data_IF_166384930353
#
_entry.id   IF_166384930353
#
_cell.length_a   1.000
_cell.length_b   1.000
_cell.length_c   1.000
_cell.angle_alpha   90.00
_cell.angle_beta   90.00
_cell.angle_gamma   90.00
#
_symmetry.space_group_name_H-M   'P 1'
#
loop_
_entity.id
_entity.type
_entity.pdbx_description
1 polymer ?
#
# COMPACT_ATOMS: atom_id res chain seq x y z
N UNK A 1 14.94 6.56 -7.77
CA UNK A 1 14.13 6.54 -7.00
C UNK A 1 13.91 7.08 -6.22
N UNK A 2 14.49 7.33 -4.97
CA UNK A 2 13.96 8.51 -4.43
C UNK A 2 13.80 10.04 -4.81
N UNK A 3 14.66 10.58 -5.89
CA UNK A 3 14.34 11.51 -6.39
C UNK A 3 13.29 11.75 -7.22
N UNK A 4 12.62 10.65 -8.01
CA UNK A 4 11.55 10.05 -8.53
C UNK A 4 10.50 10.71 -7.58
N UNK A 5 10.14 10.11 -6.41
CA UNK A 5 9.16 10.13 -5.38
C UNK A 5 9.28 11.59 -4.80
N UNK A 6 10.23 12.34 -4.68
CA UNK A 6 10.29 13.49 -3.80
C UNK A 6 9.64 14.48 -5.32
N UNK A 7 10.05 14.21 -6.71
CA UNK A 7 9.55 15.26 -7.64
C UNK A 7 8.14 14.94 -7.74
N UNK A 8 7.44 14.02 -7.30
CA UNK A 8 6.27 13.96 -7.90
C UNK A 8 5.05 14.33 -6.86
N UNK A 9 3.93 14.46 -7.36
CA UNK A 9 2.62 14.81 -6.49
C UNK A 9 1.86 13.97 -5.84
N UNK A 10 2.13 12.34 -6.21
CA UNK A 10 1.18 11.43 -5.80
C UNK A 10 2.07 10.26 -6.44
N UNK A 11 1.81 8.82 -6.24
CA UNK A 11 2.36 7.82 -6.48
C UNK A 11 0.92 6.60 -6.35
N UNK A 12 0.72 6.30 -7.55
CA UNK A 12 0.03 5.52 -8.19
C UNK A 12 0.09 3.95 -8.80
N UNK A 13 -0.34 3.38 -8.30
CA UNK A 13 -0.11 1.39 -8.24
C UNK A 13 -1.14 0.77 -8.81
N UNK A 14 -1.97 0.85 -9.95
CA UNK A 14 -3.09 0.11 -9.64
C UNK A 14 -2.69 -1.19 -10.23
N UNK A 15 -2.31 -2.40 -9.52
CA UNK A 15 -1.50 -3.30 -9.87
C UNK A 15 -2.69 -4.69 -9.61
N UNK A 16 -2.61 -5.99 -10.12
CA UNK A 16 -4.05 -6.86 -10.17
C UNK A 16 -3.81 -7.76 -9.03
N UNK A 17 -2.45 -7.57 -8.64
CA UNK A 17 -1.66 -8.50 -7.16
C UNK A 17 -0.23 -7.86 -6.91
N UNK A 18 0.11 -7.69 -5.67
CA UNK A 18 1.40 -7.62 -5.18
C UNK A 18 1.21 -7.97 -4.03
N UNK A 19 2.38 -8.92 -3.58
CA UNK A 19 2.90 -9.45 -2.68
C UNK A 19 2.61 -8.70 -0.80
N UNK A 20 3.83 -7.97 -1.70
CA UNK A 20 3.35 -6.43 -0.43
C UNK A 20 3.07 -5.38 -0.57
N UNK A 21 4.16 -4.74 -1.91
CA UNK A 21 3.86 -3.75 -2.09
C UNK A 21 4.97 -2.36 -2.29
N UNK A 22 6.25 -2.73 -1.71
CA UNK A 22 7.26 -2.40 -1.33
C UNK A 22 7.37 -0.71 -1.89
N UNK A 23 7.25 -0.43 -3.58
CA UNK A 23 7.12 1.00 -3.64
C UNK A 23 5.96 1.53 -3.18
N UNK A 24 4.86 0.78 -2.81
CA UNK A 24 3.43 1.88 -2.12
C UNK A 24 3.87 2.08 -0.84
N UNK A 25 5.10 1.08 -0.24
CA UNK A 25 5.34 1.49 1.46
C UNK A 25 5.96 2.63 1.46
N UNK A 26 7.01 2.88 0.25
CA UNK A 26 8.17 3.48 -0.07
C UNK A 26 7.40 4.84 0.29
N UNK A 27 6.40 5.21 -0.93
CA UNK A 27 5.74 6.52 -1.52
C UNK A 27 5.18 7.11 -0.25
N UNK A 28 4.27 6.16 0.67
CA UNK A 28 3.74 6.32 1.70
C UNK A 28 5.00 6.85 2.71
N UNK A 29 6.14 6.31 3.08
CA UNK A 29 7.22 7.06 3.92
C UNK A 29 7.85 8.19 3.56
N UNK A 30 7.51 8.66 2.41
CA UNK A 30 8.01 9.63 1.81
C UNK A 30 6.99 10.34 2.11
N UNK A 31 5.70 10.36 2.56
CA UNK A 31 4.32 11.32 2.49
C UNK A 31 4.07 11.47 1.30
N UNK A 32 4.06 11.12 -0.22
CA UNK A 32 3.01 11.32 -0.85
C UNK A 32 1.82 10.59 -1.15
N UNK A 33 0.88 11.14 -1.34
CA UNK A 33 -0.45 10.88 -1.32
C UNK A 33 -0.37 9.66 -2.79
N UNK A 34 -0.58 8.55 -1.75
CA UNK A 34 -0.81 6.98 -2.49
C UNK A 34 -1.90 6.24 -2.67
N UNK A 35 -2.42 6.09 -4.34
CA UNK A 35 -3.30 5.23 -4.53
C UNK A 35 -2.81 3.73 -5.16
N UNK A 36 -3.75 2.77 -4.50
CA UNK A 36 -3.57 1.39 -5.11
C UNK A 36 -4.88 0.70 -5.05
N UNK A 37 -4.55 -0.57 -5.83
CA UNK A 37 -6.02 -1.38 -5.60
C UNK A 37 -5.87 -1.65 -4.25
N UNK A 38 -7.32 -2.22 -4.45
CA UNK A 38 -7.86 -2.38 -3.06
C UNK A 38 -7.54 -3.83 -2.80
N UNK A 39 -6.80 -4.67 -2.84
CA UNK A 39 -6.16 -5.80 -3.04
C UNK A 39 -4.97 -6.20 -2.42
N UNK A 40 -3.95 -7.74 -1.69
CA UNK A 40 -3.05 -8.05 -2.07
C UNK A 40 -2.11 -7.23 -0.91
N UNK A 41 -1.05 -7.81 -0.74
CA UNK A 41 -0.35 -7.13 0.47
C UNK A 41 -0.29 -6.02 0.71
N UNK A 42 -0.78 -4.79 -0.31
CA UNK A 42 -1.05 -3.48 0.11
C UNK A 42 -2.18 -2.95 0.62
N UNK A 43 -2.92 -4.08 1.13
CA UNK A 43 -4.28 -3.89 2.14
C UNK A 43 -3.86 -4.03 3.30
N UNK A 44 -2.66 -4.59 3.52
CA UNK A 44 -1.93 -4.78 5.54
C UNK A 44 -1.80 -3.34 5.96
N UNK A 45 -1.32 -1.91 5.28
CA UNK A 45 -0.56 -1.31 5.59
C UNK A 45 -1.35 0.43 4.56
N UNK A 46 -1.98 0.02 3.78
CA UNK A 46 -2.82 1.04 3.24
C UNK A 46 -4.32 1.17 3.56
N UNK A 47 -4.83 1.96 4.24
CA UNK A 47 -6.17 1.99 3.91
C UNK A 47 -7.04 3.53 3.68
N UNK A 48 -8.64 3.87 3.64
CA UNK A 48 -9.06 4.99 2.88
C UNK A 48 -8.61 5.90 3.98
N UNK A 49 -7.98 5.94 5.69
CA UNK A 49 -7.55 6.51 6.23
C UNK A 49 -6.04 7.64 5.76
N UNK A 50 -5.27 6.51 5.36
CA UNK A 50 -3.76 6.91 5.34
C UNK A 50 -3.59 6.72 3.65
N UNK A 51 -4.55 6.82 2.65
CA UNK A 51 -4.36 6.80 1.25
C UNK A 51 -5.55 6.56 0.17
N UNK A 52 -5.36 5.93 -0.58
CA UNK A 52 -6.93 5.91 -1.36
C UNK A 52 -6.85 4.30 -2.46
N UNK A 53 -8.18 3.71 -1.98
CA UNK A 53 -8.02 2.37 -2.70
C UNK A 53 -8.67 2.74 -3.70
N UNK A 54 -8.65 2.26 -4.86
CA UNK A 54 -9.22 1.35 -6.14
C UNK A 54 -9.84 0.33 -5.77
N UNK A 55 -11.24 0.48 -6.06
CA UNK A 55 -11.85 -0.79 -5.73
C UNK A 55 -11.80 -1.71 -7.11
N UNK A 56 -11.54 -3.37 -6.25
CA UNK A 56 -11.98 -4.00 -7.50
C UNK A 56 -13.05 -4.73 -7.83
N UNK A 57 -13.43 -4.47 -9.69
CA UNK A 57 -14.28 -4.75 -10.49
C UNK A 57 -14.74 -5.86 -10.42
N UNK A 58 -13.83 -6.58 -10.66
CA UNK A 58 -13.42 -8.15 -10.73
C UNK A 58 -12.45 -8.95 -10.57
N UNK A 59 -12.68 -10.41 -10.01
CA UNK A 59 -11.74 -11.25 -10.15
C UNK A 59 -11.53 -11.74 -11.36
N UNK A 60 -10.35 -11.83 -12.04
CA UNK A 60 -9.71 -12.90 -12.99
C UNK A 60 -9.41 -13.47 -12.80
N UNK A 61 -9.69 -14.81 -12.89
CA UNK A 61 -8.47 -15.85 -13.80
C UNK A 61 -7.42 -16.54 -14.24
N UNK A 62 -6.08 -16.26 -13.63
CA UNK A 62 -5.02 -15.88 -14.37
C UNK A 62 -4.36 -17.00 -14.21
N UNK A 63 -4.06 -17.92 -15.32
CA UNK A 63 -3.41 -18.90 -15.33
C UNK A 63 -2.27 -18.86 -16.33
N UNK A 64 -1.53 -18.71 -16.02
CA UNK A 64 -0.02 -18.88 -17.14
C UNK A 64 1.29 -19.24 -16.56
N UNK A 65 2.42 -19.29 -17.16
CA UNK A 65 3.42 -20.65 -16.72
C UNK A 65 4.32 -19.98 -15.30
N UNK A 66 3.61 -18.89 -14.86
CA UNK A 66 4.44 -18.25 -13.68
C UNK A 66 3.71 -18.36 -12.72
N UNK A 67 2.21 -18.10 -12.84
CA UNK A 67 1.12 -17.52 -12.49
C UNK A 67 0.05 -17.95 -12.11
N UNK A 68 -0.94 -19.05 -11.48
CA UNK A 68 -2.06 -19.71 -11.30
C UNK A 68 -2.68 -19.26 -10.22
N UNK A 69 -4.33 -18.40 -10.58
CA UNK A 69 -4.86 -17.78 -9.36
C UNK A 69 -5.39 -16.62 -9.91
N UNK A 70 -6.52 -15.92 -9.12
CA UNK A 70 -6.92 -14.53 -8.99
C UNK A 70 -6.48 -13.47 -8.98
N UNK A 71 -6.53 -12.99 -10.01
CA UNK A 71 -5.78 -11.20 -9.95
C UNK A 71 -6.94 -10.73 -10.32
N UNK A 72 -7.01 -9.15 -9.16
CA UNK A 72 -7.50 -8.90 -9.14
C UNK A 72 -7.56 -7.55 -10.21
N UNK A 73 -8.90 -7.14 -11.26
CA UNK A 73 -9.09 -5.96 -11.67
C UNK A 73 -9.17 -4.69 -11.10
N UNK A 74 -8.44 -4.03 -11.31
CA UNK A 74 -8.90 -2.51 -10.57
C UNK A 74 -10.10 -1.86 -11.50
N UNK A 75 -10.64 -0.82 -10.77
CA UNK A 75 -11.58 -0.37 -11.11
C UNK A 75 -11.04 1.11 -12.12
N UNK A 76 -11.10 0.84 -13.51
CA UNK A 76 -10.55 2.13 -14.12
C UNK A 76 -11.31 3.52 -13.90
N UNK A 77 -13.00 3.10 -13.60
CA UNK A 77 -13.92 4.56 -13.49
C UNK A 77 -13.04 4.85 -12.39
N UNK A 78 -13.12 4.06 -11.17
CA UNK A 78 -13.29 5.05 -10.14
C UNK A 78 -11.54 5.28 -9.70
N UNK A 79 -10.35 4.48 -10.39
CA UNK A 79 -9.16 5.07 -10.71
C UNK A 79 -9.11 6.41 -11.18
N UNK A 80 -10.09 6.44 -12.20
CA UNK A 80 -10.08 8.15 -12.97
C UNK A 80 -10.47 9.19 -11.47
N UNK A 81 -11.27 8.93 -10.92
CA UNK A 81 -11.89 9.68 -10.13
C UNK A 81 -11.32 10.19 -8.65
N UNK A 82 -10.42 9.15 -8.33
CA UNK A 82 -9.79 9.51 -6.97
C UNK A 82 -8.10 9.92 -7.42
N UNK A 83 -8.32 9.88 -8.62
CA UNK A 83 -6.82 10.64 -9.77
C UNK A 83 -6.95 11.97 -9.67
N UNK A 84 -8.40 12.21 -10.11
CA UNK A 84 -8.71 13.56 -10.15
C UNK A 84 -8.88 14.40 -8.99
N UNK A 85 -9.36 13.64 -7.87
CA UNK A 85 -9.66 13.99 -6.07
C UNK A 85 -8.40 14.66 -5.56
N UNK A 86 -7.21 13.70 -5.96
CA UNK A 86 -6.01 13.85 -5.64
C UNK A 86 -5.39 15.03 -6.16
N UNK A 87 -5.70 15.20 -7.74
CA UNK A 87 -5.49 16.76 -8.43
C UNK A 87 -5.96 17.87 -8.12
N UNK A 88 -7.52 18.01 -7.52
CA UNK A 88 -7.79 18.90 -7.25
C UNK A 88 -7.99 19.42 -5.92
N UNK A 89 -8.01 18.41 -4.91
CA UNK A 89 -8.20 18.47 -3.29
C UNK A 89 -6.58 18.01 -2.69
N UNK A 90 -5.59 19.11 -3.56
CA UNK A 90 -4.14 18.73 -3.22
C UNK A 90 -3.20 18.74 -1.62
N UNK A 91 -3.93 19.74 -1.15
CA UNK A 91 -4.12 20.09 0.28
C UNK A 91 -4.37 18.75 1.10
N UNK A 92 -5.41 18.17 1.27
CA UNK A 92 -5.93 17.30 1.50
C UNK A 92 -5.51 16.00 1.28
N UNK A 93 -5.19 15.91 -0.07
CA UNK A 93 -4.18 14.62 -0.49
C UNK A 93 -2.86 14.57 0.24
N UNK A 94 -1.83 15.65 0.28
CA UNK A 94 -1.00 15.92 1.00
C UNK A 94 -1.22 15.49 2.55
N UNK A 95 -1.97 16.16 3.14
CA UNK A 95 -2.63 15.94 4.91
C UNK A 95 -2.59 14.23 4.63
N UNK A 96 -3.17 13.48 3.69
CA UNK A 96 -3.31 12.02 3.82
C UNK A 96 -2.03 11.70 3.85
N UNK A 97 -0.92 12.05 3.00
CA UNK A 97 0.33 11.57 2.60
C UNK A 97 1.04 11.40 3.52
N UNK A 98 1.01 12.60 5.02
CA UNK A 98 1.72 13.06 5.90
C UNK A 98 0.98 11.67 7.21
N UNK A 99 -0.11 11.79 6.91
CA UNK A 99 -0.62 10.77 7.64
C UNK A 99 0.11 9.04 7.43
N UNK A 100 0.10 8.66 6.37
CA UNK A 100 0.85 7.80 5.51
C UNK A 100 1.77 7.23 5.82
N UNK A 101 2.36 8.45 6.25
CA UNK A 101 4.32 8.73 6.27
C UNK A 101 3.90 8.03 8.11
N UNK A 102 3.73 8.60 9.03
CA UNK A 102 3.10 8.76 10.71
C UNK A 102 3.35 6.89 10.55
N UNK A 103 1.99 6.71 10.12
CA UNK A 103 1.24 5.22 10.07
C UNK A 103 2.39 4.44 9.57
N UNK A 104 3.14 4.56 8.63
CA UNK A 104 4.55 3.60 8.36
C UNK A 104 5.16 3.50 9.24
N UNK A 105 6.19 4.81 9.74
CA UNK A 105 7.01 4.92 10.77
C UNK A 105 6.89 4.04 12.01
N UNK A 106 5.80 4.33 12.53
CA UNK A 106 4.73 3.82 13.54
C UNK A 106 4.46 2.28 13.62
N UNK A 107 4.11 1.72 12.53
CA UNK A 107 4.02 0.37 12.56
C UNK A 107 4.49 -0.81 11.52
N UNK A 108 5.80 0.03 10.85
CA UNK A 108 6.27 -0.85 9.32
C UNK A 108 7.75 -0.29 9.50
N UNK A 109 8.38 0.38 10.48
CA UNK A 109 9.43 0.70 11.14
C UNK A 109 10.42 -0.55 10.81
N UNK A 110 11.49 -0.50 10.95
CA UNK A 110 12.80 -1.59 11.41
C UNK A 110 12.52 -1.72 12.63
N UNK A 111 12.50 -1.52 13.88
CA UNK A 111 12.00 -1.20 14.86
C UNK A 111 11.05 -1.66 15.49
N UNK A 112 9.91 -1.01 14.92
CA UNK A 112 8.23 -2.10 14.89
C UNK A 112 8.43 -3.32 14.56
N UNK A 113 8.91 -3.72 13.32
CA UNK A 113 9.04 -5.16 12.64
C UNK A 113 9.63 -5.61 13.63
N UNK A 114 10.88 -5.52 14.14
CA UNK A 114 12.11 -6.16 15.02
C UNK A 114 11.24 -7.02 16.48
N UNK A 115 10.52 -5.50 17.07
CA UNK A 115 10.18 -6.02 17.76
C UNK A 115 8.74 -6.88 17.97
N UNK A 116 8.04 -6.83 16.62
CA UNK A 116 6.67 -8.16 16.00
C UNK A 116 7.93 -9.93 16.51
N UNK A 117 8.92 -9.29 15.33
CA UNK A 117 9.75 -10.93 15.61
C UNK A 117 10.31 -11.28 16.82
N UNK A 118 10.65 -10.41 17.69
CA UNK A 118 11.50 -10.60 18.45
C UNK A 118 10.42 -11.33 19.67
N UNK A 119 9.13 -10.53 19.80
CA UNK A 119 7.38 -11.12 20.99
C UNK A 119 7.19 -12.72 19.80
N UNK A 120 7.16 -12.51 18.89
CA UNK A 120 7.17 -13.59 18.34
C UNK A 120 7.89 -15.17 18.62
N UNK A 121 9.55 -15.09 18.36
CA UNK A 121 10.33 -16.11 19.07
C UNK A 121 10.53 -16.15 20.53
N UNK A 122 9.84 -15.03 21.30
CA UNK A 122 9.72 -15.52 22.53
C UNK A 122 8.61 -16.23 23.06
N UNK A 123 7.58 -16.04 22.28
CA UNK A 123 6.31 -16.98 22.08
C UNK A 123 6.55 -18.22 21.97
N UNK A 124 7.29 -18.67 20.81
CA UNK A 124 7.36 -19.63 20.32
C UNK A 124 8.33 -20.74 21.43
N UNK A 125 9.57 -19.39 21.97
CA UNK A 125 10.24 -20.61 22.85
C UNK A 125 9.33 -20.63 23.95
N UNK A 126 8.93 -20.43 24.68
CA UNK A 126 7.49 -20.50 25.78
C UNK A 126 6.57 -21.80 25.42
N UNK A 127 6.30 -22.34 24.03
CA UNK A 127 5.82 -23.49 23.76
C UNK A 127 6.77 -24.46 23.64
N UNK A 128 8.32 -24.20 23.17
CA UNK A 128 8.50 -25.08 23.17
C UNK A 128 9.34 -26.34 24.72
N UNK A 129 8.83 -25.01 25.75
CA UNK A 129 9.65 -25.93 26.92
C UNK A 129 8.70 -26.86 27.40
#
# INVERSE_FOLDING_TARGET
>A
MVQLFKAADAFVLPSRGEGWGLPVMEAMAMALPTISTNWSGPTDFLSNEVGYLVPVSEMILHEDWKTTGKLAQPSVVHLKEIMREVFTKRKEAQLKGNKARQHIIKNFSKEAVAEILIQHFQRIKKILK
#
